data_IF_581044246179
#
_entry.id   IF_581044246179
#
_cell.length_a   1.000
_cell.length_b   1.000
_cell.length_c   1.000
_cell.angle_alpha   90.00
_cell.angle_beta   90.00
_cell.angle_gamma   90.00
#
_symmetry.space_group_name_H-M   'P 1'
#
loop_
_entity.id
_entity.type
_entity.pdbx_description
1 polymer ?
#
# COMPACT_ATOMS: atom_id res chain seq x y z
N UNK A 1 10.98 -12.79 -0.30
CA UNK A 1 10.75 -13.78 -0.79
C UNK A 1 9.59 -14.99 -0.92
N UNK A 2 8.46 -14.64 0.29
CA UNK A 2 7.19 -15.14 0.49
C UNK A 2 6.21 -14.36 -0.28
N UNK A 3 6.03 -13.42 -0.94
CA UNK A 3 5.44 -12.30 -1.72
C UNK A 3 5.68 -13.07 -3.33
N UNK A 4 7.29 -13.30 -3.71
CA UNK A 4 7.31 -13.68 -4.58
C UNK A 4 6.46 -15.38 -5.08
N UNK A 5 6.61 -15.95 -3.97
CA UNK A 5 6.45 -17.60 -4.05
C UNK A 5 4.82 -17.18 -4.19
N UNK A 6 4.25 -16.84 -3.28
CA UNK A 6 2.55 -16.90 -3.15
C UNK A 6 1.94 -16.27 -4.59
N UNK A 7 2.44 -15.26 -5.05
CA UNK A 7 2.11 -14.66 -6.11
C UNK A 7 2.77 -15.54 -7.31
N UNK A 8 3.19 -16.48 -7.14
CA UNK A 8 3.84 -17.12 -8.75
C UNK A 8 5.06 -15.97 -9.26
N UNK A 9 5.93 -15.38 -8.77
CA UNK A 9 6.24 -14.06 -9.84
C UNK A 9 7.79 -15.18 -9.95
N UNK A 10 8.38 -14.50 -10.70
CA UNK A 10 9.62 -14.71 -10.85
C UNK A 10 11.02 -13.90 -9.77
N UNK A 11 11.61 -14.94 -9.80
CA UNK A 11 12.74 -14.61 -8.80
C UNK A 11 13.55 -13.19 -9.44
N UNK A 12 13.18 -12.88 -10.65
CA UNK A 12 14.17 -11.84 -11.20
C UNK A 12 12.79 -10.56 -11.13
N UNK A 13 11.66 -10.39 -10.88
CA UNK A 13 10.47 -9.85 -10.50
C UNK A 13 11.07 -8.57 -10.13
N UNK A 14 10.78 -7.08 -10.93
CA UNK A 14 11.41 -5.51 -9.96
C UNK A 14 10.41 -5.74 -9.28
N UNK A 15 11.15 -4.66 -8.03
CA UNK A 15 9.73 -4.35 -6.82
C UNK A 15 10.40 -2.77 -7.36
N UNK A 16 9.91 -1.69 -7.07
CA UNK A 16 9.86 -0.54 -6.85
C UNK A 16 10.15 -0.25 -5.49
N UNK A 17 11.02 0.75 -4.93
CA UNK A 17 10.69 0.85 -3.52
C UNK A 17 11.26 2.75 -3.63
N UNK A 18 10.50 3.22 -3.00
CA UNK A 18 10.76 4.55 -2.85
C UNK A 18 11.70 5.28 -2.39
N UNK A 19 12.25 4.30 -1.17
CA UNK A 19 13.33 5.00 -0.05
C UNK A 19 15.06 4.20 -1.04
N UNK A 20 14.37 3.87 -2.03
CA UNK A 20 16.05 3.59 -2.87
C UNK A 20 15.68 3.96 -4.16
N UNK A 21 14.95 4.32 -4.63
CA UNK A 21 14.40 5.15 -5.99
C UNK A 21 15.22 6.29 -6.03
N UNK A 22 14.41 7.29 -4.64
CA UNK A 22 14.55 8.52 -4.89
C UNK A 22 15.70 8.42 -3.82
N UNK A 23 16.42 9.88 -4.09
CA UNK A 23 17.49 10.50 -3.96
C UNK A 23 17.13 11.52 -2.22
N UNK A 24 16.73 9.94 -1.04
CA UNK A 24 16.33 10.63 0.13
C UNK A 24 17.09 11.74 0.74
N UNK A 25 18.07 11.89 0.49
CA UNK A 25 18.84 13.64 0.79
C UNK A 25 18.92 14.90 0.18
N UNK A 26 17.53 14.45 -0.52
CA UNK A 26 17.66 15.88 -1.95
C UNK A 26 16.04 15.49 -2.46
N UNK A 27 15.19 15.17 -1.72
CA UNK A 27 14.29 14.28 -2.28
C UNK A 27 12.95 15.30 -2.43
N UNK A 28 13.18 16.96 -2.19
CA UNK A 28 12.45 17.92 -2.59
C UNK A 28 12.59 17.89 -3.79
N UNK A 29 14.21 17.67 -4.35
CA UNK A 29 14.62 18.10 -5.58
C UNK A 29 13.96 17.34 -6.88
N UNK A 30 13.52 16.25 -6.00
CA UNK A 30 12.87 14.97 -7.29
C UNK A 30 10.89 14.71 -6.86
N UNK A 31 10.69 15.69 -6.29
CA UNK A 31 9.28 16.05 -5.63
C UNK A 31 8.48 17.66 -6.45
N UNK A 32 7.04 16.65 -7.01
CA UNK A 32 6.58 18.08 -8.16
C UNK A 32 5.27 18.37 -7.08
N UNK A 33 5.31 19.78 -7.24
CA UNK A 33 4.01 20.13 -6.48
C UNK A 33 2.63 19.65 -6.79
N UNK A 34 2.79 19.34 -8.42
CA UNK A 34 1.02 18.04 -8.08
C UNK A 34 1.90 16.97 -7.57
N UNK A 35 1.48 16.20 -6.79
CA UNK A 35 1.61 14.54 -6.30
C UNK A 35 1.57 13.78 -7.74
N UNK A 36 0.73 13.56 -8.22
CA UNK A 36 0.65 12.71 -9.88
C UNK A 36 2.13 13.09 -10.85
N UNK A 37 2.45 13.84 -10.92
CA UNK A 37 3.88 14.07 -11.67
C UNK A 37 5.07 13.39 -10.72
N UNK A 38 5.07 12.91 -9.97
CA UNK A 38 6.25 12.70 -9.15
C UNK A 38 6.61 11.16 -9.67
N UNK A 39 7.98 10.67 -9.51
CA UNK A 39 8.28 9.44 -9.37
C UNK A 39 7.27 8.42 -9.04
N UNK A 40 6.56 8.57 -8.10
CA UNK A 40 6.17 7.75 -7.56
C UNK A 40 4.70 7.44 -8.17
N UNK A 41 4.05 8.27 -8.34
CA UNK A 41 3.06 8.27 -9.79
C UNK A 41 3.40 7.02 -11.08
N UNK A 42 4.65 7.48 -11.32
CA UNK A 42 5.55 6.95 -12.84
C UNK A 42 5.28 5.38 -12.43
N UNK A 43 5.89 5.27 -11.36
CA UNK A 43 5.94 3.54 -10.96
C UNK A 43 5.33 2.87 -11.25
N UNK A 44 4.09 3.10 -10.37
CA UNK A 44 2.72 3.09 -9.98
C UNK A 44 1.67 2.45 -11.53
N UNK A 45 1.50 3.50 -12.32
CA UNK A 45 1.25 3.70 -13.80
C UNK A 45 1.72 2.21 -14.52
N UNK A 46 3.10 2.07 -14.03
CA UNK A 46 3.79 0.49 -15.11
C UNK A 46 3.73 -0.80 -14.24
N UNK A 47 3.19 -0.55 -12.89
CA UNK A 47 3.51 -1.77 -11.77
C UNK A 47 1.75 -2.37 -11.89
N UNK A 48 2.17 -3.85 -11.63
CA UNK A 48 1.11 -5.03 -11.22
C UNK A 48 0.30 -4.55 -10.48
N UNK A 49 0.85 -4.43 -9.11
CA UNK A 49 0.22 -4.18 -7.89
C UNK A 49 1.03 -3.41 -6.73
N UNK A 50 0.78 -3.19 -5.97
CA UNK A 50 1.07 -2.26 -4.56
C UNK A 50 1.53 -3.53 -3.44
N UNK A 51 2.58 -3.56 -2.74
CA UNK A 51 2.98 -4.25 -1.58
C UNK A 51 2.27 -3.68 -0.73
N UNK A 52 1.72 -3.14 0.34
CA UNK A 52 1.67 -1.89 1.41
C UNK A 52 2.62 -3.25 2.37
N UNK A 53 4.04 -2.53 3.38
CA UNK A 53 4.39 -3.76 4.55
C UNK A 53 4.21 -2.73 5.85
N UNK A 54 3.50 -3.62 6.46
CA UNK A 54 3.33 -2.52 7.62
C UNK A 54 4.38 -3.33 9.09
N UNK A 55 4.98 -2.12 9.70
CA UNK A 55 5.44 -2.47 10.88
C UNK A 55 5.11 -3.40 11.94
N UNK A 56 5.44 -4.04 12.97
CA UNK A 56 4.50 -4.10 14.04
C UNK A 56 4.57 -3.24 15.26
N UNK A 57 4.09 -3.46 16.69
CA UNK A 57 3.99 -2.12 17.31
C UNK A 57 5.70 -1.92 18.00
N UNK A 58 5.65 -0.10 17.57
CA UNK A 58 6.79 0.44 18.05
C UNK A 58 6.05 1.29 19.33
N UNK A 59 7.50 1.53 19.95
CA UNK A 59 7.19 1.79 21.46
C UNK A 59 6.36 3.20 21.55
N UNK A 60 6.43 4.15 20.16
CA UNK A 60 5.86 5.24 20.53
C UNK A 60 4.68 5.78 19.39
N UNK A 61 4.93 4.51 18.09
CA UNK A 61 3.94 5.25 17.45
C UNK A 61 3.12 4.11 17.04
N UNK A 62 2.54 2.94 18.11
CA UNK A 62 1.66 1.66 17.82
C UNK A 62 2.07 1.24 16.60
N UNK A 63 1.11 0.11 16.04
CA UNK A 63 1.69 -0.62 14.94
C UNK A 63 0.83 0.01 13.41
N UNK A 64 1.43 -0.06 12.25
CA UNK A 64 1.12 0.18 10.48
C UNK A 64 1.48 1.31 11.07
N UNK A 65 2.67 1.65 11.05
CA UNK A 65 3.42 3.17 11.07
C UNK A 65 2.71 3.84 9.53
N UNK A 66 2.77 3.11 8.45
CA UNK A 66 2.30 2.99 7.05
C UNK A 66 0.69 3.65 6.47
N UNK A 67 -0.21 3.36 7.92
CA UNK A 67 -1.10 4.18 7.52
C UNK A 67 -1.22 5.69 8.32
N UNK A 68 -0.21 6.19 8.73
CA UNK A 68 -0.50 7.27 9.45
C UNK A 68 0.77 8.17 8.20
N UNK A 69 1.23 7.75 7.22
CA UNK A 69 1.94 8.30 6.43
C UNK A 69 0.83 9.00 5.16
N UNK A 70 1.03 10.49 4.91
CA UNK A 70 -0.05 10.91 3.83
C UNK A 70 0.10 10.11 2.08
N UNK A 71 1.88 9.99 2.21
CA UNK A 71 2.46 9.79 0.88
C UNK A 71 1.81 7.85 0.67
N UNK A 72 1.70 7.27 1.72
CA UNK A 72 1.60 5.64 1.34
C UNK A 72 -0.16 5.70 1.49
N UNK A 73 -0.94 6.69 2.43
CA UNK A 73 -2.35 6.64 2.26
C UNK A 73 -2.34 7.75 0.60
N UNK A 74 -1.79 8.20 0.23
CA UNK A 74 -1.89 8.70 -1.47
C UNK A 74 -1.64 7.38 -2.25
N UNK A 75 -0.48 6.45 -2.07
CA UNK A 75 -0.38 5.05 -2.88
C UNK A 75 -1.56 4.40 -2.88
N UNK A 76 -2.14 4.01 -1.94
CA UNK A 76 -3.30 3.12 -1.24
C UNK A 76 -4.33 3.84 -2.12
N UNK A 77 -5.10 5.04 -2.00
CA UNK A 77 -5.90 5.77 -2.64
C UNK A 77 -5.13 5.77 -4.34
N UNK A 78 -4.45 5.66 -4.64
CA UNK A 78 -4.26 5.67 -6.56
C UNK A 78 -4.33 4.20 -6.67
N UNK A 79 -3.60 3.21 -5.88
CA UNK A 79 -4.31 1.85 -6.11
C UNK A 79 -5.86 1.80 -6.12
N UNK A 80 -6.69 1.76 -5.25
CA UNK A 80 -7.88 1.68 -5.30
C UNK A 80 -9.02 2.67 -5.87
N UNK A 81 -8.58 3.51 -6.47
CA UNK A 81 -8.84 4.56 -7.41
C UNK A 81 -9.15 4.62 -8.82
N UNK A 82 -8.21 4.47 -8.91
CA UNK A 82 -7.61 4.10 -10.50
C UNK A 82 -8.63 3.16 -11.84
N UNK A 83 -9.31 3.71 -11.82
CA UNK A 83 -10.45 3.32 -13.18
C UNK A 83 -9.95 3.40 -14.76
N UNK A 84 -9.05 4.07 -15.07
CA UNK A 84 -7.89 4.41 -16.04
C UNK A 84 -7.99 2.77 -16.59
N UNK A 85 -6.96 2.15 -16.15
CA UNK A 85 -6.75 1.00 -16.18
C UNK A 85 -7.39 -0.39 -16.68
N UNK A 86 -6.98 -0.95 -17.46
CA UNK A 86 -7.40 -2.31 -18.54
C UNK A 86 -7.64 -3.43 -17.22
N UNK A 87 -6.56 -3.39 -16.54
CA UNK A 87 -7.01 -4.43 -14.84
C UNK A 87 -6.68 -3.59 -13.67
N UNK A 88 -7.65 -3.95 -12.75
CA UNK A 88 -7.56 -2.98 -11.48
C UNK A 88 -6.29 -3.74 -11.06
N UNK A 89 -5.38 -2.77 -10.03
CA UNK A 89 -3.82 -2.95 -9.69
C UNK A 89 -4.11 -3.79 -8.10
N UNK A 90 -3.30 -5.22 -8.13
CA UNK A 90 -3.42 -5.78 -6.78
C UNK A 90 -2.66 -4.66 -5.76
N UNK A 91 -3.44 -4.85 -4.79
CA UNK A 91 -3.46 -4.61 -3.53
C UNK A 91 -2.83 -5.49 -2.52
N UNK A 92 -1.74 -5.87 -2.33
CA UNK A 92 -0.95 -6.90 -1.09
C UNK A 92 -0.54 -6.58 -0.02
N UNK A 93 -1.50 -6.93 1.65
CA UNK A 93 -0.48 -6.40 2.69
C UNK A 93 0.28 -7.33 3.37
N UNK A 94 1.86 -7.37 3.59
CA UNK A 94 2.63 -7.79 4.48
C UNK A 94 2.91 -7.47 5.74
N UNK A 95 3.52 -8.45 6.49
CA UNK A 95 4.01 -8.24 7.87
C UNK A 95 4.52 -8.48 8.32
N UNK A 96 5.25 -8.58 9.09
CA UNK A 96 6.31 -9.95 9.97
C UNK A 96 5.63 -9.91 11.49
N UNK A 97 5.13 -11.55 11.51
CA UNK A 97 4.75 -11.85 13.01
C UNK A 97 5.92 -13.06 13.39
N UNK A 98 5.90 -13.39 14.26
CA UNK A 98 6.51 -14.55 15.62
C UNK A 98 7.21 -15.84 14.30
N UNK A 99 6.19 -15.85 13.83
CA UNK A 99 6.42 -17.52 12.78
C UNK A 99 7.15 -16.85 11.47
N UNK A 100 7.40 -15.76 10.66
CA UNK A 100 7.70 -15.16 9.82
C UNK A 100 7.04 -13.85 9.09
N UNK A 101 6.97 -13.56 7.92
CA UNK A 101 6.54 -12.85 7.04
C UNK A 101 4.75 -13.35 7.00
N UNK A 102 3.73 -12.74 6.95
CA UNK A 102 2.56 -13.18 6.42
C UNK A 102 1.85 -11.92 5.60
N UNK A 103 1.29 -12.62 5.03
CA UNK A 103 0.51 -11.34 4.18
C UNK A 103 -1.03 -12.07 3.77
N UNK A 104 -1.85 -10.96 3.54
CA UNK A 104 -3.10 -10.81 2.59
C UNK A 104 -2.91 -10.40 1.76
N UNK A 105 -4.15 -11.13 0.75
CA UNK A 105 -3.42 -10.81 -0.71
C UNK A 105 -4.67 -10.66 -1.47
N UNK A 106 -4.70 -9.37 -2.63
CA UNK A 106 -6.08 -9.26 -3.28
C UNK A 106 -6.29 -10.44 -3.87
N UNK A 107 -7.62 -10.91 -3.94
CA UNK A 107 -7.68 -12.23 -4.53
C UNK A 107 -7.39 -13.65 -3.99
N UNK A 108 -7.47 -14.42 -4.71
CA UNK A 108 -7.01 -16.00 -4.72
C UNK A 108 -5.78 -15.51 -5.47
N UNK A 109 -4.57 -16.15 -5.18
CA UNK A 109 -3.30 -16.48 -5.95
C UNK A 109 -3.38 -17.89 -6.26
N UNK A 110 -2.32 -17.95 -6.98
CA UNK A 110 -1.75 -19.31 -7.92
C UNK A 110 -1.37 -19.90 -6.74
N UNK A 111 -0.64 -19.77 -6.02
CA UNK A 111 -0.25 -20.35 -5.02
C UNK A 111 -1.71 -21.33 -4.12
N UNK A 112 -2.87 -20.48 -3.58
CA UNK A 112 -3.71 -20.94 -3.53
C UNK A 112 -4.77 -22.04 -4.23
N UNK A 113 -4.71 -22.10 -5.36
CA UNK A 113 -5.01 -23.32 -6.30
C UNK A 113 -4.22 -24.59 -6.68
N UNK A 114 -3.23 -24.30 -7.06
CA UNK A 114 -1.95 -25.14 -6.78
C UNK A 114 -1.67 -26.07 -5.92
N UNK A 115 -2.14 -26.18 -4.69
CA UNK A 115 -2.05 -27.28 -3.52
C UNK A 115 -2.14 -28.47 -3.26
N UNK A 116 -1.44 -29.23 -2.98
CA UNK A 116 -1.95 -31.03 -3.52
C UNK A 116 -1.10 -31.29 -1.70
N UNK A 117 -1.69 -32.20 -1.48
CA UNK A 117 -3.19 -33.02 -2.21
C UNK A 117 -4.63 -31.99 -2.13
N UNK A 118 -5.05 -31.71 -3.42
CA UNK A 118 -5.92 -30.85 -3.70
C UNK A 118 -7.45 -31.54 -3.03
N UNK A 119 -7.72 -31.33 -1.15
CA UNK A 119 -8.72 -32.17 -0.68
C UNK A 119 -9.11 -31.27 -0.17
N UNK A 120 -8.62 -29.84 -0.15
CA UNK A 120 -9.49 -28.26 0.19
C UNK A 120 -9.49 -27.11 -0.54
N UNK A 121 -10.68 -26.28 -0.98
CA UNK A 121 -10.91 -25.44 -1.67
C UNK A 121 -9.94 -24.46 -1.81
N UNK A 122 -9.72 -23.78 -2.67
CA UNK A 122 -8.36 -22.52 -2.65
C UNK A 122 -8.44 -21.36 -1.68
N UNK A 123 -10.21 -21.14 -1.45
CA UNK A 123 -10.40 -20.25 0.12
C UNK A 123 -10.17 -20.45 1.46
N UNK A 124 -9.71 -21.96 1.11
CA UNK A 124 -9.66 -22.50 2.34
C UNK A 124 -8.00 -22.16 2.48
N UNK A 125 -7.22 -22.86 1.63
CA UNK A 125 -6.11 -22.44 1.58
C UNK A 125 -5.30 -20.56 1.75
N UNK A 126 -5.81 -19.88 1.42
CA UNK A 126 -5.81 -18.55 1.37
C UNK A 126 -5.72 -18.55 2.78
N UNK A 127 -7.56 -18.66 3.31
CA UNK A 127 -7.91 -18.55 4.54
C UNK A 127 -6.73 -18.62 5.77
N UNK A 128 -6.27 -20.07 5.24
CA UNK A 128 -5.52 -20.67 6.54
C UNK A 128 -3.63 -20.55 6.31
N UNK A 129 -3.47 -19.51 5.27
CA UNK A 129 -2.47 -18.81 5.22
C UNK A 129 -2.55 -17.70 5.92
N UNK A 130 -3.37 -16.83 5.68
CA UNK A 130 -3.70 -15.59 6.22
C UNK A 130 -4.35 -15.37 7.69
N UNK A 131 -4.49 -16.61 8.31
CA UNK A 131 -5.24 -16.58 9.61
C UNK A 131 -4.06 -15.87 10.75
N UNK A 132 -2.80 -15.91 10.44
CA UNK A 132 -2.07 -15.12 11.33
C UNK A 132 -1.53 -13.79 11.28
N UNK A 133 -2.13 -13.10 10.20
CA UNK A 133 -2.00 -12.20 9.57
C UNK A 133 -1.53 -10.59 10.91
N UNK A 134 -2.41 -11.21 12.22
CA UNK A 134 -2.40 -9.99 12.67
C UNK A 134 -3.51 -9.39 12.91
N UNK A 135 -5.07 -9.36 13.77
CA UNK A 135 -6.00 -9.22 14.15
C UNK A 135 -5.84 -7.11 14.20
N UNK A 136 -4.94 -6.88 15.21
CA UNK A 136 -4.83 -5.19 15.54
C UNK A 136 -4.48 -4.80 14.22
N UNK A 137 -3.55 -5.73 13.12
CA UNK A 137 -3.06 -4.57 12.38
C UNK A 137 -4.55 -4.48 10.87
N UNK A 138 -5.49 -5.57 11.09
CA UNK A 138 -6.56 -5.26 10.47
C UNK A 138 -7.12 -4.41 11.07
N UNK A 139 -7.66 -4.23 12.84
CA UNK A 139 -8.44 -2.75 12.72
C UNK A 139 -7.74 -2.10 12.77
N UNK A 140 -6.08 -2.02 12.65
CA UNK A 140 -6.06 -0.63 12.03
C UNK A 140 -6.38 0.22 10.97
N UNK A 141 -6.08 -0.61 10.00
CA UNK A 141 -6.19 -0.64 8.27
C UNK A 141 -7.80 0.03 8.03
N UNK A 142 -9.25 -1.14 9.27
CA UNK A 142 -10.41 -0.18 8.89
C UNK A 142 -10.34 0.84 9.49
N UNK A 143 -10.06 1.27 10.39
CA UNK A 143 -10.22 2.34 11.24
C UNK A 143 -9.33 3.73 10.62
N UNK A 144 -7.99 3.49 9.89
CA UNK A 144 -7.30 4.37 9.10
C UNK A 144 -8.21 5.30 8.14
N UNK A 145 -8.38 6.84 8.21
CA UNK A 145 -8.64 8.00 7.96
C UNK A 145 -7.53 8.58 6.96
N UNK A 146 -7.82 9.04 6.00
CA UNK A 146 -6.98 9.27 4.95
C UNK A 146 -6.69 10.90 5.03
N UNK A 147 -7.44 11.85 5.60
CA UNK A 147 -7.27 13.08 6.08
C UNK A 147 -6.48 13.55 6.96
N UNK A 148 -6.49 12.23 7.78
CA UNK A 148 -5.60 12.14 9.26
C UNK A 148 -4.28 11.93 8.91
N UNK A 149 -3.62 11.56 7.62
CA UNK A 149 -2.19 11.07 7.26
C UNK A 149 -1.49 11.86 7.66
N UNK A 150 0.04 11.99 7.73
CA UNK A 150 0.99 12.89 8.22
C UNK A 150 2.12 13.14 7.35
N UNK A 151 2.35 13.97 7.43
CA UNK A 151 3.85 14.71 6.14
C UNK A 151 4.60 15.24 7.01
N UNK A 152 6.20 14.60 6.90
CA UNK A 152 6.87 15.88 7.53
C UNK A 152 7.15 17.12 7.02
N UNK A 153 6.39 17.32 5.50
CA UNK A 153 6.70 18.67 5.19
C UNK A 153 5.26 18.90 5.04
N UNK A 154 4.14 19.71 5.73
CA UNK A 154 3.05 20.06 5.37
C UNK A 154 2.55 20.23 4.21
N UNK A 155 3.39 20.90 2.95
CA UNK A 155 2.97 21.13 2.36
C UNK A 155 2.28 19.64 1.15
N UNK A 156 3.26 18.86 1.61
CA UNK A 156 2.84 17.58 0.87
C UNK A 156 1.63 17.13 1.33
N UNK A 157 0.93 17.19 2.84
CA UNK A 157 -0.08 16.61 2.86
C UNK A 157 -1.28 17.65 2.58
N UNK A 158 -0.86 18.85 2.33
CA UNK A 158 -1.92 19.90 2.13
C UNK A 158 -1.81 19.66 0.28
N UNK A 159 -1.27 19.78 -0.54
CA UNK A 159 -0.96 19.01 -1.59
C UNK A 159 -1.53 17.86 -2.26
N UNK A 160 -1.61 16.83 -1.40
CA UNK A 160 -1.90 15.35 -1.67
C UNK A 160 -3.12 15.28 -1.72
N UNK A 161 -4.01 15.55 -0.22
CA UNK A 161 -5.46 16.25 0.30
C UNK A 161 -6.41 16.75 -0.43
N UNK A 162 -5.93 17.78 -1.65
CA UNK A 162 -6.37 18.29 -2.97
C UNK A 162 -6.17 18.00 -3.71
N UNK A 163 -5.02 17.02 -4.30
CA UNK A 163 -4.94 16.10 -5.28
C UNK A 163 -6.26 15.05 -5.38
N UNK A 164 -6.33 14.23 -4.04
CA UNK A 164 -7.54 12.98 -3.99
C UNK A 164 -8.85 13.84 -4.42
N UNK A 165 -9.01 15.22 -3.25
CA UNK A 165 -10.03 15.80 -3.89
C UNK A 165 -11.09 16.68 -4.89
N UNK A 166 -9.56 16.79 -5.81
CA UNK A 166 -9.37 17.16 -7.40
C UNK A 166 -9.68 18.68 -6.75
N UNK A 167 -8.77 19.43 -5.88
CA UNK A 167 -9.12 21.23 -5.79
C UNK A 167 -7.69 21.71 -6.43
N UNK A 168 -7.71 22.45 -6.06
CA UNK A 168 -6.40 23.56 -6.37
C UNK A 168 -5.36 23.38 -4.84
N UNK A 169 -4.19 22.83 -5.52
CA UNK A 169 -3.44 22.21 -4.51
C UNK A 169 -2.82 22.97 -3.32
N UNK A 170 -2.73 24.70 -3.49
CA UNK A 170 -2.56 25.53 -2.45
C UNK A 170 -3.65 25.93 -1.23
N UNK A 171 -5.29 25.07 -1.72
CA UNK A 171 -6.47 25.55 -0.77
C UNK A 171 -6.39 24.58 0.56
N UNK A 172 -6.85 24.90 1.19
CA UNK A 172 -7.17 24.68 2.55
C UNK A 172 -7.67 22.76 2.60
N UNK A 173 -7.25 22.04 2.67
CA UNK A 173 -7.81 20.81 2.95
C UNK A 173 -9.01 20.56 3.16
N UNK A 174 -10.48 19.65 2.94
CA UNK A 174 -11.43 19.31 3.90
C UNK A 174 -11.26 18.91 4.65
N UNK A 175 -11.98 18.73 5.67
CA UNK A 175 -12.28 18.09 7.06
C UNK A 175 -12.62 16.68 7.03
N UNK A 176 -12.99 16.37 5.33
CA UNK A 176 -14.26 15.49 5.44
C UNK A 176 -14.54 15.55 3.72
N UNK A 177 -14.82 14.11 2.86
CA UNK A 177 -15.23 14.10 1.11
C UNK A 177 -14.98 12.49 1.04
N UNK A 178 -15.98 12.36 -0.01
CA UNK A 178 -16.45 11.21 -0.16
C UNK A 178 -14.97 10.54 -0.99
N UNK A 179 -14.45 10.88 -1.57
CA UNK A 179 -12.72 10.61 -1.97
C UNK A 179 -11.36 10.32 -0.72
N UNK A 180 -12.27 10.47 0.62
CA UNK A 180 -11.28 9.90 2.02
C UNK A 180 -11.49 8.89 2.20
#
# INVERSE_FOLDING_TARGET
AKHVCIRCLSRDSPYWVCAYANRQHSLDDELSADPTETSFCKAMNVSEGLLLILDQQQEFTGPATPFSRVWCAFELWTTLSDTSRSSKMLLDVASQQPSGAVLLTDGLTEWDMKQVPRIHPPSWHKATREATFGLELIKQGLTTELQRAQATQEADRVHILNCITKRPLEAAPLDEHEDY
#
